data_IF_714590979885
#
_entry.id   IF_714590979885
#
_cell.length_a   1.000
_cell.length_b   1.000
_cell.length_c   1.000
_cell.angle_alpha   90.00
_cell.angle_beta   90.00
_cell.angle_gamma   90.00
#
_symmetry.space_group_name_H-M   'P 1'
#
loop_
_entity.id
_entity.type
_entity.pdbx_description
1 polymer ?
#
# COMPACT_ATOMS: atom_id res chain seq x y z
N UNK A 1 36.78 -1.51 -7.31
CA UNK A 1 35.16 -1.41 -8.12
C UNK A 1 34.83 -2.45 -8.69
N UNK A 2 33.60 -3.09 -9.14
CA UNK A 2 32.96 -3.42 -10.09
C UNK A 2 33.19 -2.86 -11.48
N UNK A 3 33.82 -3.38 -12.11
CA UNK A 3 33.21 -3.01 -13.60
C UNK A 3 31.97 -3.26 -14.26
N UNK A 4 30.98 -2.82 -14.53
CA UNK A 4 29.96 -3.09 -15.42
C UNK A 4 30.83 -2.81 -16.72
N UNK A 5 30.15 -4.22 -17.52
CA UNK A 5 30.81 -4.24 -19.08
C UNK A 5 29.41 -4.17 -19.85
N UNK A 6 29.09 -2.76 -20.28
CA UNK A 6 27.75 -3.09 -21.21
C UNK A 6 27.63 -3.83 -22.29
N UNK A 7 28.75 -3.99 -22.93
CA UNK A 7 29.53 -4.87 -23.79
C UNK A 7 29.66 -6.29 -23.82
N UNK A 8 29.43 -6.99 -24.05
CA UNK A 8 29.56 -8.55 -23.55
C UNK A 8 28.76 -9.73 -25.08
N UNK A 9 29.53 -10.66 -25.55
CA UNK A 9 28.41 -11.75 -26.04
C UNK A 9 28.80 -13.05 -24.98
N UNK A 10 28.22 -13.84 -24.83
CA UNK A 10 28.61 -14.86 -24.52
C UNK A 10 27.51 -16.32 -24.52
N UNK A 11 28.24 -17.78 -25.03
CA UNK A 11 27.69 -18.83 -25.24
C UNK A 11 28.03 -19.90 -24.20
N UNK A 12 27.16 -20.79 -23.89
CA UNK A 12 26.86 -21.49 -23.07
C UNK A 12 26.71 -23.35 -23.48
N UNK A 13 27.63 -24.19 -23.13
CA UNK A 13 27.41 -25.58 -23.33
C UNK A 13 27.14 -26.35 -22.10
N UNK A 14 26.76 -27.43 -22.37
CA UNK A 14 26.05 -28.57 -21.10
C UNK A 14 27.53 -28.43 -19.93
N UNK A 15 28.86 -28.11 -20.24
CA UNK A 15 29.95 -27.98 -19.37
C UNK A 15 30.28 -27.01 -19.21
N UNK A 16 30.26 -25.46 -19.79
CA UNK A 16 31.33 -24.78 -19.85
C UNK A 16 30.44 -23.11 -20.21
N UNK A 17 30.86 -21.97 -19.72
CA UNK A 17 30.24 -20.91 -20.20
C UNK A 17 31.34 -20.19 -20.90
N UNK A 18 30.83 -19.51 -22.11
CA UNK A 18 32.29 -18.32 -23.13
C UNK A 18 32.04 -16.79 -22.61
N UNK A 19 32.37 -16.53 -22.38
CA UNK A 19 31.80 -14.77 -22.40
C UNK A 19 33.00 -14.18 -23.05
N UNK A 20 32.96 -13.57 -24.08
CA UNK A 20 33.45 -12.42 -24.75
C UNK A 20 33.40 -10.89 -25.01
N UNK A 21 34.67 -10.28 -24.36
CA UNK A 21 34.35 -9.02 -24.11
C UNK A 21 35.63 -8.27 -24.82
N UNK A 22 35.05 -7.31 -25.43
CA UNK A 22 35.57 -6.24 -26.40
C UNK A 22 36.49 -4.90 -25.71
N UNK A 23 37.52 -5.88 -25.23
CA UNK A 23 38.73 -5.16 -24.46
C UNK A 23 39.12 -3.78 -25.47
N UNK A 24 39.29 -2.58 -24.95
CA UNK A 24 39.56 -1.07 -25.97
C UNK A 24 40.88 -0.85 -25.37
N UNK A 25 41.73 -0.89 -26.31
CA UNK A 25 43.16 -0.61 -26.03
C UNK A 25 44.18 -1.39 -24.67
N UNK A 26 44.16 -2.51 -25.02
CA UNK A 26 44.65 -3.23 -24.22
C UNK A 26 45.02 -4.58 -24.87
N UNK A 27 46.28 -5.18 -25.05
CA UNK A 27 47.00 -6.51 -25.74
C UNK A 27 46.18 -7.44 -24.94
N UNK A 28 45.36 -8.63 -25.27
CA UNK A 28 45.01 -10.01 -24.51
C UNK A 28 46.15 -10.73 -24.20
N UNK A 29 45.95 -10.68 -22.47
CA UNK A 29 46.62 -11.92 -21.75
C UNK A 29 46.08 -12.80 -21.22
N UNK A 30 46.37 -14.13 -20.73
CA UNK A 30 45.30 -15.30 -19.98
C UNK A 30 45.25 -14.10 -18.52
N UNK A 31 44.33 -14.59 -17.98
CA UNK A 31 43.47 -13.92 -16.83
C UNK A 31 42.62 -14.96 -16.32
N UNK A 32 42.97 -15.47 -14.89
CA UNK A 32 41.94 -16.19 -14.61
C UNK A 32 40.31 -15.65 -13.88
N UNK A 33 39.92 -16.25 -14.63
CA UNK A 33 38.61 -15.80 -14.59
C UNK A 33 37.67 -17.13 -13.55
N UNK A 34 38.24 -15.93 -12.35
CA UNK A 34 37.28 -16.89 -10.93
C UNK A 34 36.13 -16.96 -11.12
N UNK A 35 34.94 -17.95 -11.95
CA UNK A 35 33.68 -17.75 -11.37
C UNK A 35 33.11 -18.37 -9.70
N UNK A 36 32.31 -17.62 -9.15
CA UNK A 36 31.93 -18.55 -7.66
C UNK A 36 30.69 -19.04 -7.83
N UNK A 37 30.65 -20.24 -7.56
CA UNK A 37 29.08 -20.91 -7.67
C UNK A 37 27.91 -19.81 -6.95
N UNK A 38 28.33 -19.23 -5.40
CA UNK A 38 27.19 -18.31 -5.07
C UNK A 38 26.63 -17.19 -5.65
N UNK A 39 26.72 -16.57 -6.42
CA UNK A 39 26.84 -15.89 -7.60
C UNK A 39 25.67 -16.35 -8.64
N UNK A 40 25.61 -17.88 -8.95
CA UNK A 40 24.56 -17.99 -9.83
C UNK A 40 23.20 -18.68 -9.04
N UNK A 41 23.65 -19.23 -7.90
CA UNK A 41 22.37 -19.72 -6.98
C UNK A 41 21.21 -18.51 -6.36
N UNK A 42 21.71 -17.73 -6.38
CA UNK A 42 20.72 -16.50 -5.62
C UNK A 42 19.88 -16.45 -6.92
N UNK A 43 20.01 -16.39 -8.25
CA UNK A 43 18.88 -16.39 -9.37
C UNK A 43 18.35 -17.20 -9.52
N UNK A 44 18.66 -18.72 -9.18
CA UNK A 44 17.16 -19.87 -9.30
C UNK A 44 16.85 -19.74 -8.03
N UNK A 45 16.85 -19.02 -7.18
CA UNK A 45 15.84 -18.61 -5.34
C UNK A 45 14.89 -18.06 -6.10
N UNK A 46 15.66 -16.74 -6.31
CA UNK A 46 14.72 -15.37 -6.64
C UNK A 46 13.58 -16.19 -7.48
N UNK A 47 14.15 -16.53 -8.77
CA UNK A 47 13.20 -17.52 -10.28
C UNK A 47 12.54 -18.28 -9.63
N UNK A 48 12.42 -19.21 -8.02
CA UNK A 48 11.68 -20.16 -8.02
C UNK A 48 10.78 -19.27 -7.04
N UNK A 49 11.68 -18.01 -6.13
CA UNK A 49 10.07 -17.08 -4.87
C UNK A 49 9.30 -16.79 -6.13
N UNK A 50 9.81 -16.27 -7.41
CA UNK A 50 8.72 -16.04 -7.92
C UNK A 50 7.81 -16.53 -8.91
N UNK A 51 8.12 -17.49 -8.70
CA UNK A 51 7.07 -18.66 -9.40
C UNK A 51 6.51 -19.73 -8.67
N UNK A 52 6.81 -20.36 -7.13
CA UNK A 52 5.98 -20.32 -5.96
C UNK A 52 5.00 -18.87 -6.00
N UNK A 53 5.29 -17.86 -5.55
CA UNK A 53 4.36 -16.76 -5.82
C UNK A 53 2.86 -16.78 -6.90
N UNK A 54 3.38 -16.77 -7.70
CA UNK A 54 2.54 -16.93 -8.61
C UNK A 54 1.44 -17.95 -9.08
N UNK A 55 2.16 -19.44 -8.78
CA UNK A 55 0.84 -20.63 -8.46
C UNK A 55 0.11 -20.17 -7.22
N UNK A 56 0.54 -19.55 -6.24
CA UNK A 56 0.00 -19.27 -5.16
C UNK A 56 -0.95 -18.13 -5.25
N UNK A 57 -0.91 -17.17 -6.04
CA UNK A 57 -2.11 -16.23 -6.82
C UNK A 57 -2.78 -16.85 -7.89
N UNK A 58 -2.49 -17.76 -8.59
CA UNK A 58 -3.62 -18.96 -9.10
C UNK A 58 -4.34 -19.85 -8.27
N UNK A 59 -3.66 -20.42 -7.53
CA UNK A 59 -4.53 -20.61 -6.61
C UNK A 59 -5.56 -20.59 -5.37
N UNK A 60 -4.89 -19.29 -5.26
CA UNK A 60 -6.26 -17.78 -4.78
C UNK A 60 -6.98 -17.59 -5.43
N UNK A 61 -6.97 -17.68 -6.83
CA UNK A 61 -7.77 -16.95 -8.09
C UNK A 61 -9.06 -17.70 -8.20
N UNK A 62 -8.26 -19.21 -8.14
CA UNK A 62 -9.26 -20.83 -8.63
C UNK A 62 -10.58 -20.84 -7.32
N UNK A 63 -10.16 -20.83 -6.06
CA UNK A 63 -10.53 -20.89 -4.96
C UNK A 63 -11.66 -19.85 -4.71
N UNK A 64 -11.54 -18.67 -5.51
CA UNK A 64 -12.20 -17.53 -5.64
C UNK A 64 -13.20 -17.78 -6.21
N UNK A 65 -12.70 -18.27 -7.81
CA UNK A 65 -13.57 -18.46 -8.79
C UNK A 65 -14.75 -19.67 -8.34
N UNK A 66 -14.32 -20.90 -7.63
CA UNK A 66 -15.19 -21.41 -6.95
C UNK A 66 -15.94 -20.98 -6.19
N UNK A 67 -15.22 -20.63 -4.98
CA UNK A 67 -16.08 -19.69 -4.02
C UNK A 67 -17.52 -18.95 -4.43
N UNK A 68 -17.61 -17.88 -5.45
CA UNK A 68 -17.88 -17.13 -6.10
C UNK A 68 -19.17 -18.08 -6.55
N UNK A 69 -18.56 -19.45 -7.82
CA UNK A 69 -19.90 -20.70 -8.38
C UNK A 69 -21.06 -21.11 -6.67
N UNK A 70 -19.72 -21.19 -6.05
CA UNK A 70 -20.91 -22.24 -4.75
C UNK A 70 -22.12 -20.64 -4.19
N UNK A 71 -21.65 -19.72 -4.31
CA UNK A 71 -22.14 -18.43 -3.29
C UNK A 71 -23.34 -18.13 -4.68
N UNK A 72 -23.46 -18.14 -5.91
CA UNK A 72 -24.43 -18.31 -6.74
C UNK A 72 -25.21 -19.62 -6.73
N UNK A 73 -24.57 -20.63 -6.41
CA UNK A 73 -25.91 -21.61 -6.73
C UNK A 73 -26.67 -21.93 -5.34
N UNK A 74 -26.04 -21.17 -4.23
CA UNK A 74 -26.95 -20.88 -3.15
C UNK A 74 -27.44 -19.67 -2.88
N UNK A 75 -27.68 -18.68 -3.55
CA UNK A 75 -27.97 -18.20 -3.97
C UNK A 75 -29.04 -17.95 -5.13
N UNK A 76 -29.13 -19.18 -5.99
CA UNK A 76 -30.81 -19.87 -6.58
C UNK A 76 -31.37 -20.21 -5.84
N UNK A 77 -30.66 -21.95 -4.97
CA UNK A 77 -31.29 -22.65 -4.30
C UNK A 77 -32.11 -22.11 -2.75
N UNK A 78 -31.78 -20.88 -2.47
CA UNK A 78 -32.51 -20.01 -1.32
C UNK A 78 -33.84 -19.41 -2.08
N UNK A 79 -33.21 -18.84 -3.84
CA UNK A 79 -34.71 -18.25 -4.62
C UNK A 79 -35.67 -19.45 -4.33
N UNK A 80 -35.07 -20.70 -4.70
CA UNK A 80 -36.37 -21.17 -4.81
C UNK A 80 -36.90 -22.11 -3.75
N UNK A 81 -36.28 -22.45 -2.49
CA UNK A 81 -36.54 -22.29 -1.25
C UNK A 81 -37.60 -20.86 -0.59
N UNK A 82 -37.46 -19.86 -0.92
CA UNK A 82 -38.47 -18.74 -0.69
C UNK A 82 -39.60 -19.12 -1.80
N UNK A 83 -39.54 -19.15 -2.44
CA UNK A 83 -40.70 -19.44 -3.40
C UNK A 83 -41.77 -20.75 -3.16
N UNK A 84 -40.94 -21.89 -2.74
CA UNK A 84 -41.45 -22.91 -2.04
C UNK A 84 -42.29 -22.68 -0.80
N UNK A 85 -41.61 -22.04 0.59
CA UNK A 85 -42.13 -21.45 1.49
C UNK A 85 -42.92 -20.29 0.92
N UNK A 86 -42.84 -19.19 0.29
CA UNK A 86 -43.95 -18.58 -0.37
C UNK A 86 -45.26 -19.32 -0.74
N UNK A 87 -45.73 -20.04 -1.53
CA UNK A 87 -46.22 -21.21 -2.18
C UNK A 87 -46.78 -21.39 -0.67
N UNK A 88 -46.29 -22.72 -0.16
CA UNK A 88 -46.21 -23.51 1.24
C UNK A 88 -47.32 -22.04 1.74
N UNK A 89 -46.58 -20.99 2.40
CA UNK A 89 -47.55 -19.80 3.36
C UNK A 89 -48.98 -19.68 2.90
N UNK A 90 -48.92 -19.38 1.46
CA UNK A 90 -50.29 -18.73 0.56
C UNK A 90 -51.16 -20.05 0.56
N UNK A 91 -50.88 -21.83 0.49
CA UNK A 91 -51.40 -22.54 0.91
C UNK A 91 -52.09 -22.71 2.28
N UNK A 92 -50.94 -22.56 3.01
CA UNK A 92 -50.89 -22.88 4.51
C UNK A 92 -51.69 -21.29 4.80
N UNK A 93 -52.47 -20.63 4.21
CA UNK A 93 -52.90 -19.10 4.42
C UNK A 93 -54.79 -19.75 4.26
N UNK A 94 -54.36 -20.42 2.82
CA UNK A 94 -55.67 -20.65 2.48
C UNK A 94 -56.13 -22.09 3.46
N UNK A 95 -55.53 -23.02 4.24
CA UNK A 95 -55.46 -23.81 4.91
C UNK A 95 -56.23 -23.53 6.34
N UNK A 96 -55.81 -22.13 6.62
CA UNK A 96 -55.95 -21.38 7.86
C UNK A 96 -57.28 -20.71 7.78
N UNK A 97 -57.44 -20.46 6.71
CA UNK A 97 -59.32 -19.11 6.68
C UNK A 97 -59.62 -20.45 6.86
N UNK A 98 -59.65 -21.56 5.74
CA UNK A 98 -60.52 -22.83 6.28
C UNK A 98 -60.29 -23.68 7.82
N UNK A 99 -59.56 -23.02 8.75
CA UNK A 99 -59.41 -23.06 10.28
C UNK A 99 -59.94 -22.43 10.95
N UNK A 100 -59.92 -21.02 10.84
CA UNK A 100 -60.43 -20.06 11.54
C UNK A 100 -61.97 -20.01 11.47
N UNK A 101 -62.13 -20.98 10.66
CA UNK A 101 -64.13 -21.47 10.73
C UNK A 101 -64.07 -22.07 12.00
N UNK A 102 -63.21 -22.56 12.89
CA UNK A 102 -63.25 -24.34 13.87
C UNK A 102 -62.25 -23.75 15.13
N UNK A 103 -63.05 -23.31 16.47
CA UNK A 103 -62.49 -23.36 17.11
C UNK A 103 -61.48 -22.20 17.85
N UNK A 104 -61.75 -22.01 18.96
CA UNK A 104 -61.13 -20.89 19.73
C UNK A 104 -61.10 -21.15 21.18
N UNK A 105 -59.81 -20.78 21.97
CA UNK A 105 -59.94 -21.10 23.46
C UNK A 105 -58.81 -20.89 23.96
N UNK A 106 -58.03 -20.29 25.23
CA UNK A 106 -57.21 -20.54 26.44
C UNK A 106 -55.70 -20.27 26.04
N UNK A 107 -54.98 -21.25 27.02
CA UNK A 107 -53.65 -21.04 27.98
C UNK A 107 -52.13 -21.71 27.87
N UNK A 108 -51.31 -21.34 28.81
CA UNK A 108 -50.96 -20.10 29.67
C UNK A 108 -50.11 -20.34 30.85
N UNK A 109 -49.37 -19.23 30.86
CA UNK A 109 -48.21 -19.43 32.02
C UNK A 109 -47.18 -20.60 31.92
N UNK A 110 -46.34 -20.88 33.54
CA UNK A 110 -45.13 -20.16 34.01
C UNK A 110 -43.79 -20.39 34.05
N UNK A 111 -42.62 -19.85 34.09
CA UNK A 111 -41.67 -18.95 34.97
C UNK A 111 -40.62 -19.81 35.37
N UNK A 112 -39.63 -19.12 36.10
CA UNK A 112 -38.31 -19.31 36.88
C UNK A 112 -37.18 -20.62 36.76
N UNK A 113 -36.25 -20.53 37.69
CA UNK A 113 -34.70 -20.16 38.29
C UNK A 113 -33.86 -20.26 38.52
N UNK A 114 -33.10 -19.41 38.50
CA UNK A 114 -31.48 -19.26 39.49
C UNK A 114 -30.38 -20.60 39.35
N UNK A 115 -29.00 -20.91 40.16
CA UNK A 115 -28.85 -19.80 40.89
C UNK A 115 -26.86 -20.78 40.85
N UNK A 116 -26.09 -19.85 41.76
CA UNK A 116 -24.86 -20.03 42.72
C UNK A 116 -23.41 -20.90 42.23
N UNK A 117 -22.06 -20.78 42.46
CA UNK A 117 -21.44 -20.46 43.84
C UNK A 117 -19.87 -20.78 43.37
N UNK A 118 -19.13 -19.74 44.62
CA UNK A 118 -17.47 -20.09 45.34
C UNK A 118 -16.45 -20.95 44.72
N UNK A 119 -15.43 -21.31 45.13
CA UNK A 119 -14.15 -19.90 45.92
C UNK A 119 -13.05 -20.21 46.85
N UNK A 120 -12.03 -19.23 47.14
CA UNK A 120 -10.69 -19.78 48.20
C UNK A 120 -9.58 -19.92 46.75
N UNK A 121 -8.26 -20.41 47.27
CA UNK A 121 -7.64 -20.37 48.65
C UNK A 121 -5.99 -19.64 48.65
N UNK A 122 -5.43 -19.40 49.49
CA UNK A 122 -3.91 -19.32 49.45
C UNK A 122 -2.98 -20.42 50.13
N UNK A 123 -1.67 -20.41 51.04
CA UNK A 123 -1.18 -19.23 52.13
C UNK A 123 0.39 -19.27 51.87
N UNK A 124 1.14 -19.26 52.32
CA UNK A 124 2.84 -18.45 52.62
C UNK A 124 4.19 -19.55 53.53
N UNK A 125 5.26 -18.84 52.64
CA UNK A 125 6.44 -18.60 53.51
C UNK A 125 7.44 -19.54 54.48
N UNK A 126 8.87 -19.79 54.69
CA UNK A 126 9.54 -19.87 55.64
C UNK A 126 10.77 -19.68 55.37
N UNK A 127 12.39 -18.90 55.16
CA UNK A 127 13.33 -18.81 55.84
C UNK A 127 14.61 -19.61 55.50
N UNK A 128 16.13 -19.78 54.85
CA UNK A 128 16.96 -19.45 55.88
C UNK A 128 18.78 -18.78 55.28
N UNK A 129 19.78 -19.12 56.02
CA UNK A 129 21.01 -17.73 56.56
C UNK A 129 22.02 -17.52 55.06
N UNK A 130 22.33 -16.44 55.85
CA UNK A 130 23.68 -15.79 55.10
C UNK A 130 25.06 -16.52 55.52
N UNK A 131 25.95 -16.41 54.64
CA UNK A 131 27.85 -16.74 54.79
C UNK A 131 28.08 -16.10 53.88
N UNK A 132 29.47 -15.47 53.87
CA UNK A 132 30.64 -14.61 54.31
C UNK A 132 31.46 -14.88 53.02
N UNK A 133 32.24 -13.76 52.41
CA UNK A 133 32.77 -14.30 50.91
C UNK A 133 34.02 -14.90 51.07
N UNK A 134 34.74 -15.82 49.67
CA UNK A 134 35.83 -15.57 49.19
C UNK A 134 35.71 -14.78 47.78
N UNK A 135 37.02 -14.48 47.76
CA UNK A 135 37.22 -13.62 46.38
C UNK A 135 37.76 -14.89 45.25
N UNK A 136 37.30 -14.80 44.24
CA UNK A 136 37.22 -15.67 42.95
C UNK A 136 38.42 -15.09 42.20
N UNK A 137 39.29 -15.57 41.79
CA UNK A 137 40.36 -15.56 41.03
C UNK A 137 39.75 -14.73 39.86
N UNK A 138 41.03 -14.17 39.27
CA UNK A 138 40.63 -13.46 37.72
C UNK A 138 39.95 -14.16 36.59
N UNK A 139 39.19 -13.61 35.58
CA UNK A 139 38.22 -14.04 34.78
C UNK A 139 39.00 -13.99 33.30
N UNK A 140 38.89 -15.31 32.50
CA UNK A 140 39.49 -14.84 31.32
C UNK A 140 38.22 -13.78 30.52
N UNK A 141 38.60 -13.90 29.16
CA UNK A 141 37.93 -12.92 28.36
C UNK A 141 36.71 -14.06 27.81
N UNK A 142 35.64 -12.85 27.97
CA UNK A 142 34.26 -13.47 26.72
C UNK A 142 33.46 -12.85 26.73
N UNK A 143 32.46 -13.02 25.89
CA UNK A 143 31.69 -12.71 24.84
C UNK A 143 30.20 -11.80 26.44
N UNK A 144 30.03 -10.62 26.08
CA UNK A 144 29.12 -9.55 27.11
C UNK A 144 27.70 -9.87 26.25
N UNK A 145 26.53 -11.23 26.72
CA UNK A 145 25.45 -11.10 26.32
C UNK A 145 24.86 -10.16 27.32
N UNK A 146 24.70 -8.83 27.03
CA UNK A 146 23.30 -7.82 27.23
C UNK A 146 22.33 -8.48 27.01
N UNK A 147 21.72 -8.40 28.49
CA UNK A 147 19.99 -7.92 29.01
C UNK A 147 19.83 -6.98 29.22
N UNK A 148 18.64 -6.34 28.70
CA UNK A 148 18.13 -5.19 29.31
C UNK A 148 17.21 -5.45 30.58
N UNK A 149 17.68 -4.51 31.65
CA UNK A 149 16.89 -5.08 33.21
C UNK A 149 15.51 -4.18 32.76
N UNK A 150 14.47 -5.68 32.90
CA UNK A 150 13.38 -5.24 32.78
C UNK A 150 12.51 -3.59 33.63
N UNK A 151 11.83 -2.84 33.20
CA UNK A 151 11.27 -1.87 33.76
C UNK A 151 10.20 -1.73 34.91
N UNK A 152 11.23 -2.79 35.95
CA UNK A 152 9.49 -2.83 37.05
C UNK A 152 9.45 -1.67 37.56
N UNK A 153 8.49 -0.69 37.22
CA UNK A 153 7.87 -0.03 38.25
C UNK A 153 7.11 -0.47 39.07
N UNK A 154 6.98 -0.77 41.02
CA UNK A 154 6.55 -0.89 41.86
C UNK A 154 4.96 -0.73 41.77
N UNK A 155 4.38 -0.75 40.44
CA UNK A 155 2.66 -0.31 40.78
C UNK A 155 1.49 -1.60 40.86
N UNK A 156 0.68 -1.45 42.11
CA UNK A 156 -0.03 -2.24 42.44
C UNK A 156 -0.73 -3.30 41.32
N UNK A 157 -0.57 -4.86 41.81
CA UNK A 157 -0.86 -5.73 40.70
C UNK A 157 -1.98 -5.91 39.94
N UNK A 158 -3.12 -4.88 40.43
CA UNK A 158 -4.82 -4.65 39.84
C UNK A 158 -4.57 -3.66 38.61
N UNK A 159 -3.32 -3.39 38.20
CA UNK A 159 -3.65 -2.21 37.20
C UNK A 159 -2.20 -2.11 36.02
N UNK A 160 -2.10 -3.46 36.32
CA UNK A 160 -0.33 -4.01 35.69
C UNK A 160 -0.94 -3.86 33.80
N UNK A 161 -1.48 -2.91 33.31
CA UNK A 161 -1.73 -2.60 31.74
C UNK A 161 -0.10 -3.46 31.13
N UNK A 162 0.72 -4.17 31.88
CA UNK A 162 2.04 -4.23 30.77
C UNK A 162 2.52 -4.60 29.65
N UNK A 163 1.10 -5.47 29.41
CA UNK A 163 0.93 -6.04 27.92
C UNK A 163 0.37 -4.90 26.97
N UNK A 164 -0.32 -4.16 27.79
CA UNK A 164 -1.45 -3.31 26.54
C UNK A 164 0.18 -1.76 26.14
N UNK A 165 0.93 -1.63 27.47
CA UNK A 165 2.25 -0.91 27.05
C UNK A 165 3.44 -1.59 26.39
N UNK A 166 3.48 -2.39 26.60
CA UNK A 166 4.33 -3.42 26.01
C UNK A 166 3.86 -3.68 24.21
N UNK A 167 2.39 -4.00 23.83
CA UNK A 167 2.08 -3.82 23.18
C UNK A 167 2.23 -2.27 22.14
N UNK A 168 1.76 -1.36 22.79
CA UNK A 168 2.07 0.16 22.58
C UNK A 168 3.39 0.63 22.09
N UNK A 169 4.24 0.27 23.27
CA UNK A 169 5.69 0.61 22.48
C UNK A 169 5.88 -0.14 21.60
N UNK A 170 5.48 -1.57 21.58
CA UNK A 170 5.82 -2.40 19.97
C UNK A 170 5.14 -1.52 18.62
N UNK A 171 4.28 -1.28 19.11
CA UNK A 171 3.60 -0.48 17.51
C UNK A 171 3.53 0.78 17.56
N UNK A 172 4.44 1.51 18.51
CA UNK A 172 5.03 2.76 18.32
C UNK A 172 6.49 2.36 17.81
N UNK A 173 7.15 1.29 18.01
CA UNK A 173 8.48 1.21 17.66
C UNK A 173 8.21 0.46 16.03
N UNK A 174 6.98 -0.31 15.86
CA UNK A 174 6.58 -0.64 14.27
C UNK A 174 6.33 0.19 13.41
N UNK A 175 5.90 1.41 14.16
CA UNK A 175 5.02 2.75 13.34
C UNK A 175 6.71 3.62 12.84
N UNK A 176 7.13 3.94 13.78
CA UNK A 176 8.74 4.49 13.76
C UNK A 176 9.42 3.24 13.02
N UNK A 177 9.23 2.50 12.85
CA UNK A 177 10.61 1.33 11.78
C UNK A 177 10.01 1.43 10.21
N UNK A 178 8.76 0.99 10.37
CA UNK A 178 7.71 1.41 8.95
C UNK A 178 7.93 2.58 8.40
N UNK A 179 8.13 3.98 9.52
CA UNK A 179 8.55 5.31 8.41
C UNK A 179 10.13 5.46 8.22
N UNK A 180 10.87 4.15 8.25
CA UNK A 180 12.14 4.35 8.51
C UNK A 180 13.21 3.42 7.78
N UNK A 181 12.35 1.99 7.43
CA UNK A 181 12.29 0.96 6.79
C UNK A 181 13.12 0.78 5.06
N UNK A 182 12.23 1.87 4.65
CA UNK A 182 12.15 1.65 3.23
C UNK A 182 13.31 2.77 2.49
N UNK A 183 13.76 3.69 3.22
CA UNK A 183 14.76 4.44 2.71
C UNK A 183 16.37 4.68 2.80
N UNK A 184 16.97 3.62 2.98
CA UNK A 184 18.99 3.90 3.71
C UNK A 184 19.04 5.01 3.22
N UNK A 185 18.94 5.63 1.87
CA UNK A 185 19.19 6.91 1.21
C UNK A 185 18.91 8.07 2.10
N UNK A 186 17.86 8.39 3.17
CA UNK A 186 16.96 9.09 3.76
C UNK A 186 18.10 9.58 5.40
N UNK A 187 19.19 8.26 5.84
CA UNK A 187 20.08 8.50 7.05
C UNK A 187 20.97 9.58 6.38
N UNK A 188 21.53 9.97 5.25
CA UNK A 188 22.77 10.54 5.13
C UNK A 188 22.04 11.90 4.45
N UNK A 189 21.24 12.34 4.41
CA UNK A 189 20.33 13.30 3.98
C UNK A 189 20.54 14.68 5.38
N UNK A 190 20.71 15.20 4.97
CA UNK A 190 21.03 16.43 6.35
C UNK A 190 19.26 17.04 6.92
N UNK A 191 19.15 17.60 8.12
CA UNK A 191 18.22 17.97 8.63
C UNK A 191 17.09 18.49 8.23
N UNK A 192 17.90 19.38 7.28
CA UNK A 192 17.35 20.38 6.06
C UNK A 192 16.16 19.78 5.30
N UNK A 193 16.74 18.48 4.57
CA UNK A 193 16.44 17.53 3.98
C UNK A 193 15.45 17.15 4.30
N UNK A 194 15.53 16.60 5.47
CA UNK A 194 13.94 16.12 6.29
C UNK A 194 12.77 16.76 6.01
N UNK A 195 13.09 17.57 6.12
CA UNK A 195 11.70 18.70 5.50
C UNK A 195 10.90 18.52 4.03
N UNK A 196 9.57 18.13 4.30
CA UNK A 196 8.91 17.71 2.80
C UNK A 196 8.63 19.04 1.67
N UNK A 197 8.65 20.39 2.67
CA UNK A 197 8.53 21.70 2.05
C UNK A 197 9.65 22.35 1.44
N UNK A 198 10.72 22.04 2.07
CA UNK A 198 12.44 22.18 1.28
C UNK A 198 12.65 21.24 0.39
N UNK A 199 12.15 20.00 0.21
CA UNK A 199 12.13 19.12 -0.83
C UNK A 199 11.08 19.59 -2.04
N UNK A 200 10.05 19.97 -1.75
CA UNK A 200 8.94 20.85 -2.73
C UNK A 200 9.88 21.89 -3.65
N UNK A 201 10.50 22.66 -2.16
CA UNK A 201 11.01 23.95 -3.16
C UNK A 201 12.52 23.55 -3.93
N UNK A 202 12.91 22.77 -3.28
CA UNK A 202 14.22 21.84 -4.20
C UNK A 202 14.30 21.58 -5.82
N UNK A 203 12.76 20.73 -5.46
CA UNK A 203 11.87 20.44 -6.75
C UNK A 203 11.11 21.63 -7.59
N UNK A 204 10.57 22.32 -7.23
CA UNK A 204 9.98 23.80 -7.43
C UNK A 204 11.42 24.78 -8.23
N UNK A 205 12.31 24.63 -7.81
CA UNK A 205 13.81 25.12 -8.53
C UNK A 205 13.75 24.56 -9.80
N UNK A 206 14.11 22.85 -9.36
CA UNK A 206 15.03 22.27 -10.53
C UNK A 206 13.87 22.06 -11.65
N UNK A 207 12.34 22.07 -11.34
CA UNK A 207 11.49 22.46 -12.27
C UNK A 207 11.97 23.73 -12.87
N UNK A 208 12.00 24.58 -12.22
CA UNK A 208 12.05 25.83 -13.41
C UNK A 208 13.57 25.98 -14.05
N UNK A 209 14.69 24.96 -13.56
CA UNK A 209 15.63 24.88 -14.34
C UNK A 209 15.85 23.57 -15.64
N UNK A 210 14.19 23.13 -15.67
CA UNK A 210 13.44 22.39 -16.99
C UNK A 210 14.12 20.95 -16.49
N UNK A 211 14.54 20.51 -15.04
CA UNK A 211 15.35 19.63 -14.73
C UNK A 211 14.27 18.56 -14.31
N UNK A 212 12.97 18.02 -14.98
CA UNK A 212 12.05 17.53 -15.10
C UNK A 212 12.10 16.36 -14.08
N UNK A 213 14.14 15.20 -14.23
CA UNK A 213 13.97 14.19 -13.99
C UNK A 213 14.68 14.12 -11.85
N UNK A 214 15.53 15.22 -12.05
CA UNK A 214 15.82 15.57 -10.67
C UNK A 214 14.84 16.14 -10.24
N UNK A 215 13.71 16.91 -10.65
CA UNK A 215 12.61 17.44 -9.74
C UNK A 215 11.82 16.23 -9.09
N UNK A 216 11.44 15.17 -9.96
CA UNK A 216 10.94 14.04 -9.90
C UNK A 216 11.24 13.41 -8.65
N UNK A 217 12.90 13.46 -8.79
CA UNK A 217 13.42 12.44 -7.47
C UNK A 217 12.92 13.69 -5.77
N UNK A 218 13.26 14.65 -6.23
CA UNK A 218 12.81 15.78 -5.19
C UNK A 218 11.74 14.99 -4.68
N UNK A 219 10.72 15.55 -5.60
CA UNK A 219 9.08 15.20 -5.15
C UNK A 219 9.17 13.69 -4.29
N UNK A 220 9.70 12.88 -5.23
CA UNK A 220 9.53 11.34 -4.43
C UNK A 220 9.95 11.19 -3.25
N UNK A 221 11.10 11.70 -3.24
CA UNK A 221 11.73 11.72 -1.25
C UNK A 221 10.58 12.81 -0.62
N UNK A 222 10.50 13.95 -1.15
CA UNK A 222 9.45 14.65 0.20
C UNK A 222 7.90 13.74 -0.24
N UNK A 223 7.63 12.69 -0.80
CA UNK A 223 6.21 12.06 -0.79
C UNK A 223 6.14 10.74 0.15
N UNK A 224 7.75 9.95 -0.01
CA UNK A 224 8.42 9.53 0.86
C UNK A 224 8.37 9.79 2.35
N UNK A 225 8.33 10.94 2.59
CA UNK A 225 8.43 11.78 4.17
C UNK A 225 7.00 12.77 4.25
N UNK A 226 6.04 12.75 3.67
CA UNK A 226 4.85 13.34 4.09
C UNK A 226 3.72 13.04 2.88
N UNK A 227 3.41 11.95 2.64
CA UNK A 227 2.41 11.39 1.32
C UNK A 227 1.24 12.29 1.93
N UNK A 228 0.51 13.21 2.90
CA UNK A 228 -0.20 14.04 2.76
C UNK A 228 -0.61 14.82 1.98
N UNK A 229 0.60 15.82 1.30
CA UNK A 229 0.44 16.97 0.75
C UNK A 229 0.51 16.70 -0.35
N UNK A 230 -0.72 17.26 -0.87
CA UNK A 230 -1.34 16.89 -2.10
C UNK A 230 -0.70 17.92 -3.49
N UNK A 231 -0.11 19.04 -3.30
CA UNK A 231 1.17 19.76 -3.85
C UNK A 231 1.99 19.15 -4.40
N UNK A 232 2.55 17.85 -3.44
CA UNK A 232 3.90 17.25 -4.17
C UNK A 232 3.23 16.07 -5.34
N UNK A 233 2.39 15.50 -5.01
CA UNK A 233 1.62 14.51 -6.17
C UNK A 233 1.41 15.72 -7.47
N UNK A 234 0.69 16.79 -7.35
CA UNK A 234 0.43 17.83 -7.67
C UNK A 234 1.64 18.11 -9.32
N UNK A 235 2.86 18.45 -8.51
CA UNK A 235 3.79 19.32 -8.97
C UNK A 235 4.57 17.71 -9.50
N UNK A 236 4.83 16.78 -9.11
CA UNK A 236 5.50 15.31 -9.87
C UNK A 236 4.50 15.13 -10.88
N UNK A 237 3.08 15.20 -11.11
CA UNK A 237 2.05 15.33 -12.21
C UNK A 237 3.00 15.77 -13.36
N UNK A 238 2.98 17.76 -13.12
CA UNK A 238 3.63 18.50 -13.99
C UNK A 238 5.14 18.41 -14.22
N UNK A 239 5.74 17.48 -13.68
CA UNK A 239 6.85 17.06 -14.24
C UNK A 239 6.90 15.59 -15.19
N UNK A 240 5.52 14.98 -14.67
CA UNK A 240 5.65 13.85 -15.69
C UNK A 240 5.04 14.35 -17.30
N UNK A 241 3.90 15.31 -17.21
CA UNK A 241 3.32 16.06 -18.16
C UNK A 241 4.44 16.28 -19.42
N UNK A 242 5.22 16.80 -18.30
CA UNK A 242 6.60 17.60 -19.79
C UNK A 242 7.55 16.57 -20.05
N UNK A 243 7.92 15.41 -19.69
CA UNK A 243 8.46 14.15 -20.10
C UNK A 243 7.55 13.07 -20.64
N UNK A 244 6.24 13.46 -21.44
CA UNK A 244 5.57 12.63 -21.68
C UNK A 244 5.02 11.09 -20.72
N UNK A 245 5.37 11.07 -19.82
CA UNK A 245 4.51 9.63 -18.92
C UNK A 245 3.18 10.04 -18.12
N UNK A 246 2.65 10.09 -19.30
CA UNK A 246 0.94 10.51 -18.89
C UNK A 246 0.22 9.37 -18.42
N UNK A 247 0.12 8.10 -18.16
CA UNK A 247 -0.15 7.56 -16.85
C UNK A 247 0.14 7.80 -15.87
N UNK A 248 1.83 8.14 -15.30
CA UNK A 248 2.07 8.58 -14.15
C UNK A 248 1.55 9.87 -13.71
N UNK A 249 1.25 10.77 -14.51
CA UNK A 249 0.16 11.71 -14.50
C UNK A 249 -0.77 11.81 -13.91
N UNK A 250 -1.46 10.88 -14.64
CA UNK A 250 -3.30 11.26 -14.16
C UNK A 250 -2.96 10.11 -13.20
N UNK A 251 -2.29 9.32 -12.65
CA UNK A 251 -2.39 8.88 -11.09
C UNK A 251 -1.89 9.29 -10.10
N UNK A 252 -0.69 10.31 -10.42
CA UNK A 252 -0.65 11.58 -9.29
C UNK A 252 -1.54 12.48 -9.17
N UNK A 253 -2.45 12.55 -10.68
CA UNK A 253 -3.20 13.78 -10.46
C UNK A 253 -4.66 13.09 -9.75
N UNK A 254 -4.86 12.01 -10.14
CA UNK A 254 -5.75 11.44 -8.91
C UNK A 254 -5.31 11.30 -7.70
N UNK A 255 -4.25 10.49 -7.59
CA UNK A 255 -3.86 10.54 -5.43
C UNK A 255 -4.18 11.99 -5.41
N UNK A 256 -3.66 13.58 -5.96
CA UNK A 256 -3.95 14.59 -5.33
C UNK A 256 -5.28 14.74 -5.28
N UNK A 257 -6.58 14.30 -5.96
CA UNK A 257 -7.75 14.66 -6.01
C UNK A 257 -8.46 13.54 -4.52
N UNK A 258 -7.81 12.58 -4.69
CA UNK A 258 -8.49 11.96 -3.51
C UNK A 258 -7.68 12.95 -2.38
N UNK A 259 -6.38 12.69 -1.88
CA UNK A 259 -5.74 13.76 -0.73
C UNK A 259 -6.99 15.30 -0.52
N UNK A 260 -7.23 15.50 -1.84
CA UNK A 260 -8.25 16.95 -1.50
C UNK A 260 -9.50 16.72 -1.87
N UNK A 261 -10.07 15.74 -0.67
CA UNK A 261 -11.43 15.40 -0.20
C UNK A 261 -11.42 15.67 1.30
N UNK A 262 -12.45 16.39 1.52
CA UNK A 262 -13.80 16.87 1.10
C UNK A 262 -13.19 18.23 0.34
N UNK A 263 -14.05 18.89 -0.64
CA UNK A 263 -14.16 19.84 -1.27
C UNK A 263 -14.49 21.22 -0.67
N UNK A 264 -13.08 22.12 0.13
CA UNK A 264 -13.05 23.11 0.39
C UNK A 264 -12.94 24.56 -0.70
N UNK A 265 -13.41 25.30 0.26
CA UNK A 265 -12.72 26.76 -0.87
C UNK A 265 -11.53 26.58 -1.17
N UNK A 266 -10.78 26.90 0.28
CA UNK A 266 -9.32 27.03 0.58
C UNK A 266 -8.59 25.87 -0.60
N UNK A 267 -8.79 24.37 -0.58
CA UNK A 267 -8.27 23.67 -1.64
C UNK A 267 -8.51 23.55 -3.18
N UNK A 268 -9.85 24.44 -3.64
CA UNK A 268 -10.39 24.80 -5.17
C UNK A 268 -9.27 25.14 -5.96
N UNK A 269 -8.44 25.98 -6.12
CA UNK A 269 -7.25 26.00 -6.97
C UNK A 269 -6.31 25.36 -7.16
N UNK A 270 -6.16 24.01 -5.80
CA UNK A 270 -5.36 22.98 -6.10
C UNK A 270 -6.36 21.51 -6.65
N UNK A 271 -7.79 21.61 -6.44
CA UNK A 271 -8.64 20.47 -7.12
C UNK A 271 -8.47 21.10 -8.58
N UNK A 272 -9.08 22.30 -9.29
CA UNK A 272 -8.67 22.30 -10.48
C UNK A 272 -7.45 22.60 -11.28
N UNK A 273 -6.14 22.35 -10.53
CA UNK A 273 -5.36 22.31 -11.38
C UNK A 273 -5.07 21.12 -11.10
N UNK A 274 -5.38 20.30 -10.31
CA UNK A 274 -5.68 18.55 -10.58
C UNK A 274 -6.37 18.03 -11.52
N UNK A 275 -7.38 18.54 -11.97
CA UNK A 275 -7.85 18.27 -12.78
C UNK A 275 -7.63 18.42 -14.19
N UNK A 276 -7.05 19.73 -14.28
CA UNK A 276 -6.68 20.24 -15.56
C UNK A 276 -5.33 19.41 -15.96
N UNK A 277 -4.18 18.80 -14.75
CA UNK A 277 -3.17 18.71 -15.27
C UNK A 277 -3.72 17.04 -15.41
N UNK A 278 -4.59 16.57 -14.91
CA UNK A 278 -5.27 14.83 -15.82
C UNK A 278 -6.08 14.95 -16.99
N UNK A 279 -6.74 16.05 -17.16
CA UNK A 279 -7.33 16.36 -18.59
C UNK A 279 -6.24 16.25 -19.10
N UNK A 280 -5.57 17.26 -19.36
CA UNK A 280 -4.20 17.34 -20.04
C UNK A 280 -3.49 16.26 -20.67
N UNK A 281 -3.08 14.89 -19.57
CA UNK A 281 -2.80 13.75 -19.56
C UNK A 281 -3.46 12.56 -20.44
N UNK A 282 -4.85 12.91 -19.84
CA UNK A 282 -6.06 12.07 -21.04
C UNK A 282 -6.10 12.48 -22.17
N UNK A 283 -6.35 13.86 -23.03
CA UNK A 283 -6.23 14.10 -24.03
C UNK A 283 -4.29 13.87 -24.87
N UNK A 284 -3.48 14.03 -24.32
CA UNK A 284 -2.35 13.80 -24.71
C UNK A 284 -2.49 11.71 -25.07
N UNK A 285 -3.20 10.96 -24.51
CA UNK A 285 -3.71 9.78 -24.58
C UNK A 285 -5.04 9.29 -25.71
N UNK A 286 -4.86 10.64 -26.15
CA UNK A 286 -6.38 10.87 -27.25
C UNK A 286 -7.88 10.52 -26.66
N UNK A 287 -7.70 10.01 -24.94
CA UNK A 287 -8.77 9.78 -23.97
C UNK A 287 -9.49 10.98 -24.25
N UNK A 288 -10.04 12.00 -25.12
CA UNK A 288 -10.98 13.21 -25.15
C UNK A 288 -12.06 13.07 -24.61
N UNK A 289 -12.82 12.16 -24.11
CA UNK A 289 -13.63 12.19 -23.77
C UNK A 289 -13.72 12.36 -21.62
N UNK A 290 -12.98 11.51 -21.31
CA UNK A 290 -12.35 11.81 -19.72
C UNK A 290 -11.73 13.12 -19.70
N UNK A 291 -10.77 13.63 -21.05
CA UNK A 291 -10.59 14.51 -20.35
C UNK A 291 -11.39 15.98 -20.94
N UNK A 292 -12.65 16.17 -21.61
CA UNK A 292 -13.18 16.87 -21.23
C UNK A 292 -14.02 17.07 -20.43
N UNK A 293 -14.60 15.75 -19.39
CA UNK A 293 -14.67 15.78 -18.37
C UNK A 293 -14.12 16.76 -17.02
N UNK A 294 -12.80 16.34 -16.75
CA UNK A 294 -11.95 17.02 -16.40
C UNK A 294 -12.23 18.18 -16.54
N UNK A 295 -11.55 18.63 -17.54
CA UNK A 295 -11.87 20.30 -17.91
C UNK A 295 -13.18 20.37 -17.38
N UNK A 296 -14.05 19.99 -17.82
CA UNK A 296 -15.32 20.87 -16.82
C UNK A 296 -15.80 20.65 -15.48
N UNK A 297 -14.87 19.76 -14.72
CA UNK A 297 -15.01 19.86 -13.45
C UNK A 297 -14.20 21.21 -12.83
N UNK A 298 -12.65 21.24 -13.80
CA UNK A 298 -12.66 22.33 -13.63
C UNK A 298 -13.15 24.17 -13.73
N UNK A 299 -13.91 23.90 -14.83
CA UNK A 299 -14.87 24.86 -15.28
C UNK A 299 -15.74 24.94 -14.17
N UNK A 300 -16.31 23.83 -13.73
CA UNK A 300 -17.39 24.04 -12.11
C UNK A 300 -16.34 24.54 -11.12
N UNK A 301 -15.36 24.71 -11.04
CA UNK A 301 -14.44 25.21 -9.71
C UNK A 301 -14.17 26.58 -10.39
N UNK A 302 -13.71 27.14 -11.77
CA UNK A 302 -13.62 28.36 -11.82
C UNK A 302 -13.98 28.52 -13.10
N UNK A 303 -15.13 29.41 -13.24
CA UNK A 303 -15.67 29.90 -14.30
C UNK A 303 -15.48 30.86 -15.05
N UNK A 304 -14.61 31.16 -14.46
CA UNK A 304 -14.04 32.61 -15.36
C UNK A 304 -12.34 32.42 -16.05
N UNK A 305 -12.35 31.49 -16.10
CA UNK A 305 -10.73 30.74 -16.79
C UNK A 305 -10.78 30.63 -18.04
N UNK A 306 -10.37 31.55 -18.81
CA UNK A 306 -10.91 31.99 -20.46
C UNK A 306 -10.09 30.49 -20.68
N UNK A 307 -8.60 29.99 -20.32
CA UNK A 307 -7.52 29.35 -20.35
C UNK A 307 -8.42 27.67 -20.38
N UNK A 308 -8.94 27.55 -20.02
CA UNK A 308 -9.84 26.30 -19.71
C UNK A 308 -11.09 25.94 -20.50
N UNK A 309 -11.09 27.30 -20.48
CA UNK A 309 -12.40 27.53 -21.66
C UNK A 309 -11.95 26.74 -22.72
N UNK A 310 -10.95 27.62 -23.46
CA UNK A 310 -10.48 27.65 -24.68
C UNK A 310 -10.30 26.29 -24.93
N UNK A 311 -9.41 25.63 -23.91
CA UNK A 311 -8.76 24.18 -24.15
C UNK A 311 -10.03 23.49 -24.06
N UNK A 312 -10.96 23.65 -23.28
CA UNK A 312 -12.09 22.34 -22.97
C UNK A 312 -13.05 23.00 -24.74
N UNK A 313 -13.06 23.89 -24.96
CA UNK A 313 -13.58 23.89 -26.76
C UNK A 313 -12.76 23.46 -27.51
N UNK A 314 -11.64 23.37 -27.46
CA UNK A 314 -10.90 22.16 -28.06
C UNK A 314 -11.12 21.21 -28.63
N UNK A 315 -10.98 20.34 -27.45
CA UNK A 315 -11.49 19.16 -26.97
C UNK A 315 -12.93 18.80 -27.33
N UNK A 316 -13.71 19.61 -27.22
CA UNK A 316 -15.05 19.36 -28.23
C UNK A 316 -15.03 19.33 -29.72
N UNK A 317 -14.07 20.44 -30.02
CA UNK A 317 -14.13 20.39 -31.31
C UNK A 317 -13.89 19.17 -32.28
N UNK A 318 -12.75 18.78 -31.27
CA UNK A 318 -12.02 17.36 -31.76
C UNK A 318 -13.17 16.37 -31.65
N UNK A 319 -13.93 15.87 -30.42
CA UNK A 319 -15.06 15.26 -30.57
C UNK A 319 -15.96 15.25 -31.42
N UNK A 320 -16.45 16.25 -32.00
CA UNK A 320 -17.30 16.24 -32.89
C UNK A 320 -16.38 16.84 -34.33
N UNK A 321 -15.36 16.32 -34.35
CA UNK A 321 -14.20 16.41 -35.94
C UNK A 321 -14.22 17.06 -36.53
N UNK A 322 -14.62 18.63 -36.40
CA UNK A 322 -14.69 19.89 -36.84
C UNK A 322 -13.23 20.39 -37.15
N UNK A 323 -12.15 19.71 -36.40
CA UNK A 323 -10.70 20.12 -36.24
C UNK A 323 -9.85 19.68 -37.51
N UNK A 324 -10.23 18.49 -38.01
CA UNK A 324 -9.98 17.96 -38.70
C UNK A 324 -9.24 18.56 -40.35
N UNK A 325 -10.17 19.62 -40.97
CA UNK A 325 -10.15 19.64 -42.12
C UNK A 325 -8.87 21.24 -42.42
N UNK A 326 -7.85 21.15 -41.71
CA UNK A 326 -6.45 21.96 -41.40
C UNK A 326 -5.85 21.58 -41.98
N UNK A 327 -5.32 20.81 -42.96
CA UNK A 327 -4.45 20.39 -43.10
C UNK A 327 -3.74 20.00 -45.17
#
# INVERSE_FOLDING_TARGET
MPLQLSNYSWQQTSTAVFISVPLRGVSVRDADVFCTENYLKIEEEERKKIEDMKENERIKATKELEAWKECQRKAEELKIIQREEKLYHQEKQMKEERKKLKHKCLTGNSASKNLATKGRNSENIFFEKLKEDSIPAPRSVGSIKISFTPRVFPTALRESQVAEEEEWLHKQAEARRAMNTDIPELCDLKEEEKNPEWLKDKGNKLFATENYLAAINAYNLAIRLNNKIPLLYLNRAACHLKLKNLHKAIEDSSKALEILTPPVADNANARMKAYIRRGTAFCQLELYVEGLQDYEAALKIDPSNKIVQNDAEKIRNIIQGTELESK
#
